data_IF_932698546200
#
_entry.id   IF_932698546200
#
_cell.length_a   1.000
_cell.length_b   1.000
_cell.length_c   1.000
_cell.angle_alpha   90.00
_cell.angle_beta   90.00
_cell.angle_gamma   90.00
#
_symmetry.space_group_name_H-M   'P 1'
#
loop_
_entity.id
_entity.type
_entity.pdbx_description
1 polymer ?
#
# COMPACT_ATOMS: atom_id res chain seq x y z
N UNK A 1 7.84 11.95 0.09
CA UNK A 1 7.51 12.19 1.04
C UNK A 1 7.51 12.10 2.57
N UNK A 2 7.78 12.83 3.36
CA UNK A 2 8.09 12.47 4.83
C UNK A 2 7.07 11.67 5.41
N UNK A 3 7.72 10.98 6.42
CA UNK A 3 6.59 9.62 6.97
C UNK A 3 5.67 10.29 8.13
N UNK A 4 6.54 11.36 8.78
CA UNK A 4 5.33 12.29 9.54
C UNK A 4 4.42 12.67 9.37
N UNK A 5 4.55 13.06 8.14
CA UNK A 5 3.31 14.00 6.90
C UNK A 5 2.22 12.76 6.34
N UNK A 6 2.98 11.90 6.70
CA UNK A 6 1.65 10.63 5.71
C UNK A 6 0.75 10.17 7.17
N UNK A 7 1.70 10.11 8.05
CA UNK A 7 0.67 9.97 9.23
C UNK A 7 0.03 11.06 9.49
N UNK A 8 0.09 12.43 9.76
CA UNK A 8 -0.39 13.40 10.17
C UNK A 8 -1.59 13.43 9.00
N UNK A 9 -1.51 13.26 7.57
CA UNK A 9 -2.31 13.62 6.91
C UNK A 9 -3.72 12.38 7.03
N UNK A 10 -3.20 10.96 7.58
CA UNK A 10 -4.01 10.26 8.12
C UNK A 10 -5.27 10.93 8.98
N UNK A 11 -4.49 11.11 10.06
CA UNK A 11 -4.92 11.40 11.55
C UNK A 11 -6.33 13.06 10.83
N UNK A 12 -5.86 13.17 9.65
CA UNK A 12 -6.69 14.42 9.57
C UNK A 12 -8.00 13.74 8.31
N UNK A 13 -7.99 12.70 8.05
CA UNK A 13 -8.64 12.36 7.26
C UNK A 13 -8.33 12.44 5.57
N UNK A 14 -6.91 12.81 5.94
CA UNK A 14 -7.03 13.32 4.02
C UNK A 14 -6.09 11.55 3.71
N UNK A 15 -6.27 11.06 2.79
CA UNK A 15 -5.85 9.78 1.92
C UNK A 15 -5.54 9.72 0.86
N UNK A 16 -4.40 9.01 0.16
CA UNK A 16 -4.30 9.28 -1.12
C UNK A 16 -4.45 7.66 -1.58
N UNK A 17 -4.86 7.10 -2.71
CA UNK A 17 -4.87 5.99 -3.19
C UNK A 17 -4.30 4.46 -3.02
N UNK A 18 -2.41 5.38 -3.11
CA UNK A 18 -1.51 4.44 -3.37
C UNK A 18 -0.45 4.84 -2.95
N UNK A 19 0.17 4.55 -1.41
CA UNK A 19 1.23 4.89 -0.87
C UNK A 19 2.46 3.41 -1.22
N UNK A 20 3.79 4.09 -1.55
CA UNK A 20 4.83 3.22 -1.95
C UNK A 20 6.12 3.49 -0.89
N UNK A 21 6.26 3.06 -0.14
CA UNK A 21 7.17 2.67 1.14
C UNK A 21 8.34 2.03 0.32
N UNK A 22 9.96 2.84 0.02
CA UNK A 22 10.50 2.07 -0.45
C UNK A 22 12.50 2.53 0.76
N UNK A 23 13.14 1.89 0.24
CA UNK A 23 14.24 2.12 0.89
C UNK A 23 15.18 1.39 1.82
N UNK A 24 16.48 1.75 2.01
CA UNK A 24 17.20 1.03 3.44
C UNK A 24 16.75 0.96 4.66
N UNK A 25 15.83 2.34 5.38
CA UNK A 25 15.94 2.63 6.68
C UNK A 25 14.23 1.65 7.20
N UNK A 26 14.15 0.13 7.20
CA UNK A 26 12.98 -0.15 7.60
C UNK A 26 12.48 0.23 8.83
N UNK A 27 12.79 1.11 9.59
CA UNK A 27 12.68 1.28 10.92
C UNK A 27 11.37 2.49 10.58
N UNK A 28 11.31 3.19 9.98
CA UNK A 28 10.46 4.27 9.31
C UNK A 28 8.89 3.63 8.22
N UNK A 29 9.85 2.56 7.94
CA UNK A 29 8.73 2.11 6.93
C UNK A 29 7.92 0.97 7.85
N UNK A 30 7.96 1.01 8.75
CA UNK A 30 7.47 -0.32 9.84
C UNK A 30 7.05 0.35 10.93
N UNK A 31 6.93 2.02 11.34
CA UNK A 31 6.57 3.03 11.73
C UNK A 31 5.12 3.30 11.24
N UNK A 32 4.76 3.38 9.44
CA UNK A 32 4.14 3.64 8.97
C UNK A 32 2.81 2.59 9.05
N UNK A 33 3.55 1.73 8.42
CA UNK A 33 2.69 -0.06 8.02
C UNK A 33 2.27 0.01 9.80
N UNK A 34 2.77 -0.11 10.82
CA UNK A 34 1.92 -0.57 11.80
C UNK A 34 0.72 0.60 12.50
N UNK A 35 1.14 1.64 11.56
CA UNK A 35 0.15 2.72 12.30
C UNK A 35 -1.05 2.60 11.47
N UNK A 36 -1.19 2.32 10.09
CA UNK A 36 -1.74 2.00 9.31
C UNK A 36 -2.60 0.59 9.50
N UNK A 37 -2.07 -0.87 10.51
CA UNK A 37 -2.63 -1.62 10.62
C UNK A 37 -3.51 -1.07 12.04
N UNK A 38 -3.19 -0.61 12.89
CA UNK A 38 -4.31 -0.17 13.98
C UNK A 38 -4.94 1.04 13.66
N UNK A 39 -4.44 1.75 13.34
CA UNK A 39 -5.81 2.86 13.21
C UNK A 39 -6.64 3.36 11.70
N UNK A 40 -5.96 3.13 10.04
CA UNK A 40 -6.71 3.32 9.69
C UNK A 40 -8.31 3.06 9.29
N UNK A 41 -8.36 2.07 10.01
CA UNK A 41 -9.54 1.52 10.17
C UNK A 41 -10.19 1.04 11.53
N UNK A 42 -11.74 1.72 11.65
CA UNK A 42 -12.58 1.47 13.05
C UNK A 42 -12.51 -0.73 13.17
N UNK A 43 -12.08 -0.65 14.93
CA UNK A 43 -12.05 -2.18 15.27
C UNK A 43 -12.93 -3.34 14.28
N UNK A 44 -13.69 -2.53 14.61
CA UNK A 44 -15.03 -3.37 13.90
C UNK A 44 -15.39 -3.49 12.46
N UNK A 45 -14.45 -2.44 11.75
CA UNK A 45 -14.56 -2.38 9.91
C UNK A 45 -12.79 -3.40 9.74
N UNK A 46 -12.11 -3.80 10.93
CA UNK A 46 -11.18 -3.71 10.36
C UNK A 46 -10.81 -5.76 9.78
N UNK A 47 -11.94 -6.45 10.45
CA UNK A 47 -12.18 -8.16 9.98
C UNK A 47 -12.76 -8.14 8.39
N UNK A 48 -13.32 -6.99 8.12
CA UNK A 48 -13.54 -7.06 6.61
C UNK A 48 -12.98 -6.15 5.67
N UNK A 49 -11.92 -5.25 5.46
CA UNK A 49 -12.01 -4.26 5.28
C UNK A 49 -10.22 -4.09 5.24
N UNK A 50 -9.72 -4.68 5.93
CA UNK A 50 -8.37 -4.71 5.83
C UNK A 50 -7.29 -5.96 5.69
N UNK A 51 -7.03 -6.44 4.40
CA UNK A 51 -6.37 -7.14 4.24
C UNK A 51 -4.87 -6.68 3.98
N UNK A 52 -3.85 -7.98 4.52
CA UNK A 52 -2.66 -7.66 4.60
C UNK A 52 -1.67 -9.23 3.85
N UNK A 53 -0.85 -8.97 3.30
CA UNK A 53 -0.34 -9.80 2.18
C UNK A 53 1.45 -9.41 2.16
N UNK A 54 1.86 -10.62 1.76
CA UNK A 54 3.48 -10.88 2.11
C UNK A 54 4.12 -11.07 0.90
N UNK A 55 4.89 -10.07 0.43
CA UNK A 55 5.58 -10.66 -1.18
C UNK A 55 6.06 -11.77 -1.06
N UNK A 56 6.63 -12.48 -0.31
CA UNK A 56 6.96 -13.98 -0.38
C UNK A 56 5.94 -14.93 -0.58
N UNK A 57 4.72 -14.91 -0.20
CA UNK A 57 3.44 -15.66 -0.29
C UNK A 57 2.37 -15.49 -0.71
N UNK A 58 2.45 -13.89 -1.61
CA UNK A 58 1.33 -13.44 -2.55
C UNK A 58 1.34 -13.59 -3.43
N UNK A 59 0.51 -14.04 -4.36
CA UNK A 59 0.76 -13.81 -5.92
C UNK A 59 0.05 -12.78 -5.99
N UNK A 60 0.70 -11.55 -7.17
CA UNK A 60 0.27 -10.26 -7.34
C UNK A 60 -1.33 -10.29 -8.28
N UNK A 61 -1.75 -10.91 -8.69
CA UNK A 61 -3.17 -11.35 -8.83
C UNK A 61 -4.24 -11.34 -7.94
N UNK A 62 -3.45 -11.51 -6.47
CA UNK A 62 -4.41 -11.53 -5.20
C UNK A 62 -4.52 -10.87 -4.87
N UNK A 63 -3.21 -9.87 -5.08
CA UNK A 63 -3.58 -8.56 -4.33
C UNK A 63 -3.91 -7.13 -5.25
N UNK A 64 -3.77 -7.14 -6.37
CA UNK A 64 -4.87 -6.91 -7.20
C UNK A 64 -6.65 -6.92 -7.20
N UNK A 65 -6.45 -8.29 -7.38
CA UNK A 65 -8.18 -8.12 -6.79
C UNK A 65 -8.86 -7.74 -5.31
N UNK A 66 -7.99 -7.90 -4.31
CA UNK A 66 -8.39 -7.58 -3.19
C UNK A 66 -8.46 -5.59 -3.27
N UNK A 67 -7.49 -5.15 -3.68
CA UNK A 67 -7.62 -3.41 -4.23
C UNK A 67 -8.71 -3.33 -5.30
N UNK A 68 -9.13 -4.13 -5.42
CA UNK A 68 -10.69 -3.85 -6.64
C UNK A 68 -11.71 -4.38 -6.19
N UNK A 69 -11.85 -4.61 -4.76
CA UNK A 69 -13.24 -4.48 -4.13
C UNK A 69 -13.90 -3.94 -3.48
N UNK A 70 -14.92 -3.60 -3.38
CA UNK A 70 -15.75 -2.80 -2.47
C UNK A 70 -15.43 -2.72 -1.48
N UNK A 71 -15.34 -1.67 -0.32
CA UNK A 71 -15.72 -1.96 1.45
C UNK A 71 -16.98 -2.33 1.70
N UNK A 72 -16.76 -3.27 2.68
CA UNK A 72 -18.00 -3.91 3.23
C UNK A 72 -18.18 -2.99 4.85
N UNK A 73 -19.92 -2.33 4.46
CA UNK A 73 -19.97 -1.94 5.74
C UNK A 73 -19.22 -0.43 5.85
N UNK A 74 -18.18 -0.18 5.29
CA UNK A 74 -17.16 1.04 5.51
C UNK A 74 -17.35 1.79 4.22
N UNK A 75 -16.92 3.26 4.84
CA UNK A 75 -16.62 4.06 3.34
C UNK A 75 -15.15 3.53 2.85
N UNK A 76 -14.21 3.09 3.47
CA UNK A 76 -12.86 2.25 2.40
C UNK A 76 -12.30 1.20 3.16
N UNK A 77 -11.45 0.70 2.57
CA UNK A 77 -10.96 -0.19 2.81
C UNK A 77 -9.28 -0.46 2.78
N UNK A 78 -8.80 -0.83 3.06
CA UNK A 78 -6.79 -0.91 3.46
C UNK A 78 -6.59 -2.06 3.04
N UNK A 79 -5.47 -2.07 1.98
CA UNK A 79 -5.05 -3.65 1.50
C UNK A 79 -3.54 -3.09 1.57
N UNK A 80 -2.71 -3.91 2.38
CA UNK A 80 -1.11 -3.60 2.35
C UNK A 80 -0.48 -4.95 2.56
N UNK A 81 0.87 -4.72 1.47
CA UNK A 81 1.41 -5.59 1.01
C UNK A 81 2.92 -5.06 1.60
N UNK A 82 3.37 -6.11 2.41
CA UNK A 82 4.51 -5.86 3.22
C UNK A 82 5.31 -7.13 2.42
N UNK A 83 6.97 -6.59 2.66
CA UNK A 83 8.11 -7.20 2.33
C UNK A 83 7.88 -7.51 0.37
N UNK A 84 7.25 -6.37 0.04
CA UNK A 84 7.12 -6.50 -1.58
C UNK A 84 8.43 -7.10 -2.36
N UNK A 85 9.88 -6.61 -1.98
CA UNK A 85 10.84 -6.52 -2.53
C UNK A 85 10.98 -8.42 -2.36
N UNK A 86 10.37 -9.34 -2.04
CA UNK A 86 10.39 -10.23 -2.07
C UNK A 86 9.19 -11.28 -3.28
N UNK A 87 8.28 -10.37 -3.81
CA UNK A 87 7.34 -10.86 -4.49
C UNK A 87 7.52 -10.96 -5.92
N UNK A 88 7.36 -11.72 -6.58
CA UNK A 88 7.40 -12.08 -7.81
C UNK A 88 6.71 -11.85 -8.63
N UNK A 89 7.36 -11.22 -9.80
CA UNK A 89 6.28 -10.40 -10.80
C UNK A 89 5.97 -8.86 -10.26
N UNK A 90 6.50 -8.14 -9.41
CA UNK A 90 6.45 -7.22 -8.22
C UNK A 90 5.54 -6.05 -9.40
N UNK A 91 6.17 -5.87 -10.98
CA UNK A 91 6.08 -4.95 -12.58
C UNK A 91 4.46 -5.13 -12.49
N UNK A 92 3.56 -6.42 -12.34
CA UNK A 92 2.56 -6.32 -12.50
C UNK A 92 1.49 -5.43 -12.14
N UNK A 93 1.71 -4.95 -10.88
CA UNK A 93 1.16 -3.44 -9.99
C UNK A 93 0.83 -3.18 -10.44
N UNK A 94 1.35 -2.88 -11.89
CA UNK A 94 1.61 -1.38 -12.69
C UNK A 94 0.01 -1.13 -12.92
N UNK A 95 -0.62 -2.39 -13.35
CA UNK A 95 -1.85 -2.19 -13.79
C UNK A 95 -2.81 -1.44 -12.86
N UNK A 96 -3.03 -1.96 -12.02
CA UNK A 96 -3.57 -1.23 -10.81
C UNK A 96 -3.42 0.20 -10.58
N UNK A 97 -2.01 0.69 -10.15
CA UNK A 97 -1.32 1.70 -9.86
C UNK A 97 -1.79 2.81 -10.92
N UNK A 98 -2.17 2.44 -12.37
CA UNK A 98 -2.30 3.12 -13.25
C UNK A 98 -3.76 3.88 -12.98
N UNK A 99 -4.73 2.58 -12.24
CA UNK A 99 -5.99 3.30 -12.36
C UNK A 99 -6.61 2.94 -10.90
N UNK A 100 -5.93 3.31 -9.46
CA UNK A 100 -6.60 3.11 -8.29
C UNK A 100 -8.03 2.77 -8.69
N UNK A 101 -8.53 2.26 -7.23
CA UNK A 101 -9.71 2.84 -6.66
C UNK A 101 -10.02 3.89 -5.87
N UNK A 102 -10.51 4.78 -5.75
CA UNK A 102 -10.63 5.82 -4.70
C UNK A 102 -10.66 5.12 -3.17
N UNK A 103 -11.83 4.34 -3.16
CA UNK A 103 -12.33 3.73 -1.48
C UNK A 103 -11.19 2.95 -1.27
N UNK A 104 -10.24 2.20 -1.90
CA UNK A 104 -9.13 1.79 -1.40
C UNK A 104 -7.54 2.23 -0.95
N UNK A 105 -7.63 2.02 0.23
CA UNK A 105 -5.66 2.63 0.51
C UNK A 105 -5.00 1.59 0.46
N UNK A 106 -3.82 1.56 -0.77
CA UNK A 106 -3.19 0.41 -1.12
C UNK A 106 -1.82 0.84 -0.65
N UNK A 107 -0.96 0.20 0.59
CA UNK A 107 0.17 0.45 1.13
C UNK A 107 0.95 -0.55 0.99
N UNK A 108 2.13 0.13 0.22
CA UNK A 108 3.38 -1.35 -0.59
C UNK A 108 4.64 -0.72 0.54
N UNK A 109 4.59 -1.90 1.39
CA UNK A 109 6.21 -1.83 1.69
C UNK A 109 7.11 -2.30 0.90
N UNK A 110 7.94 -1.42 0.52
CA UNK A 110 9.13 -2.73 -0.24
C UNK A 110 11.09 -2.30 0.09
N UNK A 111 11.02 -3.10 1.09
CA UNK A 111 12.74 -2.71 1.86
C UNK A 111 13.92 -3.00 1.36
N UNK A 112 14.81 -2.66 2.03
CA UNK A 112 16.09 -3.11 1.64
C UNK A 112 16.61 -2.44 0.49
N UNK A 113 16.02 -2.33 -0.41
CA UNK A 113 16.14 -1.38 -2.17
C UNK A 113 15.47 -0.88 -2.66
N UNK A 114 15.76 -0.08 -3.40
CA UNK A 114 15.09 0.41 -4.27
C UNK A 114 14.41 0.27 -5.67
N UNK A 115 13.09 0.32 -6.17
CA UNK A 115 12.98 -0.43 -7.21
C UNK A 115 13.45 0.43 -8.81
N UNK A 116 13.63 -0.26 -9.11
CA UNK A 116 15.02 -0.14 -10.60
C UNK A 116 14.32 1.26 -11.27
N UNK A 117 15.37 2.12 -10.93
CA UNK A 117 14.63 3.50 -11.54
C UNK A 117 14.13 3.90 -13.43
N UNK A 118 14.28 2.63 -14.17
CA UNK A 118 14.58 2.55 -15.52
C UNK A 118 12.87 1.64 -15.70
N UNK A 119 12.42 0.92 -14.79
CA UNK A 119 11.39 0.00 -14.60
C UNK A 119 9.83 1.11 -14.94
N UNK A 120 9.03 0.91 -16.18
CA UNK A 120 7.89 1.52 -16.15
C UNK A 120 6.91 1.20 -14.69
N UNK A 121 7.36 0.64 -13.47
CA UNK A 121 6.60 0.75 -12.26
C UNK A 121 7.11 1.85 -11.43
N UNK A 122 8.37 2.25 -11.68
CA UNK A 122 9.30 3.11 -10.76
C UNK A 122 9.02 4.38 -11.76
N UNK A 123 9.07 4.50 -12.79
CA UNK A 123 8.14 5.56 -13.36
C UNK A 123 6.96 5.61 -13.17
N UNK A 124 6.16 4.95 -13.13
CA UNK A 124 4.68 5.23 -12.27
C UNK A 124 4.32 6.00 -11.20
N UNK A 125 5.15 5.57 -10.38
CA UNK A 125 5.34 5.40 -8.95
C UNK A 125 5.77 7.05 -8.45
N UNK A 126 6.55 7.96 -9.68
CA UNK A 126 6.68 9.20 -9.25
C UNK A 126 5.31 9.88 -9.88
N UNK A 127 4.66 9.30 -10.57
CA UNK A 127 2.60 9.85 -10.23
C UNK A 127 1.62 9.91 -9.93
N UNK A 128 1.93 8.96 -9.88
CA UNK A 128 0.52 7.96 -9.20
C UNK A 128 0.12 7.96 -7.58
N UNK A 129 1.49 7.41 -7.08
CA UNK A 129 1.99 6.87 -5.70
C UNK A 129 2.42 7.97 -4.76
N UNK A 130 2.12 7.83 -3.53
CA UNK A 130 2.60 9.02 -2.19
C UNK A 130 4.43 8.42 -1.82
#
# INVERSE_FOLDING_TARGET
>A
MPISKIISNWKKNVFDAVYWLEGEEPFYIDQVIDYAEKHLLAESEQAFNLSIFYGKDADWAQVINACKRYPVFAEKQVVILKEAQHMNQLEKLVSYIEHPLSSTIFIVAHKDKNVDGRSALAKLLKTKAV
#
